data_IF_689196685989
#
_entry.id   IF_689196685989
#
_cell.length_a   1.000
_cell.length_b   1.000
_cell.length_c   1.000
_cell.angle_alpha   90.00
_cell.angle_beta   90.00
_cell.angle_gamma   90.00
#
_symmetry.space_group_name_H-M   'P 1'
#
loop_
_entity.id
_entity.type
_entity.pdbx_description
1 polymer ?
#
# COMPACT_ATOMS: atom_id res chain seq x y z
N UNK A 1 21.94 -8.07 13.68
CA UNK A 1 21.35 -7.51 12.59
C UNK A 1 21.70 -8.53 11.60
N UNK A 2 21.76 -8.37 10.23
CA UNK A 2 21.92 -9.20 9.06
C UNK A 2 23.32 -9.34 8.49
N UNK A 3 23.37 -10.55 9.09
CA UNK A 3 25.05 -10.81 7.68
C UNK A 3 25.04 -10.67 7.01
N UNK A 4 26.74 -10.29 6.77
CA UNK A 4 27.18 -9.98 5.02
C UNK A 4 26.86 -11.39 4.51
N UNK A 5 26.34 -12.59 4.82
CA UNK A 5 26.31 -13.50 4.74
C UNK A 5 25.42 -13.90 3.32
N UNK A 6 24.67 -13.29 4.00
CA UNK A 6 22.85 -13.09 3.43
C UNK A 6 23.14 -12.14 1.79
N UNK A 7 23.82 -11.86 1.57
CA UNK A 7 24.25 -10.71 0.22
C UNK A 7 23.71 -11.85 -0.98
N UNK A 8 24.14 -12.40 -1.17
CA UNK A 8 23.56 -13.42 -2.39
C UNK A 8 21.89 -13.73 -1.93
N UNK A 9 21.50 -13.93 -1.36
CA UNK A 9 19.88 -13.34 -1.02
C UNK A 9 19.27 -12.51 -1.30
N UNK A 10 19.83 -11.04 -0.73
CA UNK A 10 19.56 -9.88 -0.71
C UNK A 10 19.49 -9.76 -2.38
N UNK A 11 20.67 -9.79 -2.73
CA UNK A 11 21.00 -9.30 -4.35
C UNK A 11 19.79 -9.81 -5.23
N UNK A 12 19.71 -11.29 -5.08
CA UNK A 12 18.11 -12.23 -5.82
C UNK A 12 17.18 -11.47 -5.61
N UNK A 13 16.74 -11.25 -4.37
CA UNK A 13 15.50 -9.91 -3.76
C UNK A 13 15.22 -8.45 -4.65
N UNK A 14 16.82 -8.10 -4.72
CA UNK A 14 17.21 -6.65 -5.44
C UNK A 14 16.60 -7.36 -7.23
N UNK A 15 17.37 -8.05 -7.47
CA UNK A 15 16.88 -8.21 -9.44
C UNK A 15 15.17 -9.02 -9.33
N UNK A 16 14.86 -9.31 -8.59
CA UNK A 16 13.50 -9.61 -8.50
C UNK A 16 12.41 -8.42 -8.49
N UNK A 17 12.70 -7.57 -7.42
CA UNK A 17 12.06 -6.31 -7.06
C UNK A 17 12.49 -5.12 -8.40
N UNK A 18 13.50 -5.28 -9.22
CA UNK A 18 13.79 -4.30 -10.70
C UNK A 18 12.97 -5.10 -11.49
N UNK A 19 12.87 -6.65 -11.80
CA UNK A 19 12.32 -6.73 -12.70
C UNK A 19 10.82 -6.87 -12.55
N UNK A 20 10.11 -6.63 -11.61
CA UNK A 20 8.34 -6.40 -10.92
C UNK A 20 8.84 -4.84 -11.28
N UNK A 21 9.83 -3.55 -11.00
CA UNK A 21 9.60 -2.49 -11.33
C UNK A 21 9.44 -2.24 -13.16
N UNK A 22 10.85 -2.80 -14.15
CA UNK A 22 10.68 -2.88 -15.22
C UNK A 22 9.03 -3.18 -15.74
N UNK A 23 8.24 -4.26 -15.50
CA UNK A 23 7.41 -4.61 -16.05
C UNK A 23 6.03 -3.32 -15.59
N UNK A 24 6.34 -2.96 -14.34
CA UNK A 24 5.22 -2.10 -13.84
C UNK A 24 5.28 -1.25 -14.75
N UNK A 25 6.52 -0.13 -15.35
CA UNK A 25 7.30 0.51 -15.70
C UNK A 25 6.49 0.69 -17.42
N UNK A 26 6.77 -0.73 -17.72
CA UNK A 26 6.40 -1.05 -19.39
C UNK A 26 4.59 -0.90 -19.43
N UNK A 27 3.85 -1.65 -18.65
CA UNK A 27 2.44 -1.29 -18.36
C UNK A 27 2.09 0.22 -18.15
N UNK A 28 2.71 1.10 -17.88
CA UNK A 28 2.65 2.51 -17.60
C UNK A 28 2.30 2.93 -18.96
N UNK A 29 4.00 2.47 -19.26
CA UNK A 29 3.52 3.36 -21.05
C UNK A 29 2.65 2.82 -21.81
N UNK A 30 2.28 1.49 -21.96
CA UNK A 30 1.54 0.73 -22.55
C UNK A 30 -0.15 0.87 -22.40
N UNK A 31 -0.15 1.52 -21.07
CA UNK A 31 -1.47 2.30 -20.68
C UNK A 31 -1.23 3.56 -21.35
N UNK A 32 -0.42 4.42 -21.69
CA UNK A 32 -0.45 5.95 -21.88
C UNK A 32 -0.48 5.53 -23.44
N UNK A 33 -0.05 5.01 -24.01
CA UNK A 33 0.22 4.87 -25.50
C UNK A 33 -0.60 3.88 -25.96
N UNK A 34 -1.88 2.80 -25.58
CA UNK A 34 -2.26 2.04 -26.42
C UNK A 34 -3.65 1.89 -25.85
N UNK A 35 -3.93 1.87 -24.54
CA UNK A 35 -5.25 2.35 -23.91
C UNK A 35 -5.58 3.73 -24.73
N UNK A 36 -7.38 3.49 -25.09
CA UNK A 36 -8.27 5.22 -25.28
C UNK A 36 -8.37 5.39 -23.85
N UNK A 37 -7.82 7.01 -24.23
CA UNK A 37 -8.51 7.70 -22.25
C UNK A 37 -9.77 7.73 -22.55
N UNK A 38 -10.07 6.79 -20.88
CA UNK A 38 -11.61 7.06 -20.44
C UNK A 38 -11.55 8.19 -20.00
N UNK A 39 -12.86 8.70 -19.89
CA UNK A 39 -13.27 9.86 -19.07
C UNK A 39 -12.88 9.38 -17.38
N UNK A 40 -11.85 10.12 -16.81
CA UNK A 40 -11.17 9.45 -15.49
C UNK A 40 -10.34 8.41 -15.61
N UNK A 41 -9.78 8.46 -14.56
CA UNK A 41 -8.68 7.40 -13.70
C UNK A 41 -9.55 6.02 -13.51
N UNK A 42 -9.48 5.49 -13.66
CA UNK A 42 -9.56 3.72 -12.57
C UNK A 42 -9.42 3.61 -11.47
N UNK A 43 -9.56 2.77 -10.65
CA UNK A 43 -8.70 2.60 -9.33
C UNK A 43 -7.40 1.50 -9.98
N UNK A 44 -7.59 0.48 -10.95
CA UNK A 44 -6.12 0.31 -11.25
C UNK A 44 -4.80 1.04 -11.69
N UNK A 45 -5.92 1.84 -12.77
CA UNK A 45 -4.92 2.92 -12.45
C UNK A 45 -4.01 3.68 -11.63
N UNK A 46 -5.07 4.23 -10.68
CA UNK A 46 -4.52 5.08 -9.63
C UNK A 46 -3.03 3.70 -8.12
N UNK A 47 -3.89 2.64 -8.64
CA UNK A 47 -3.01 1.29 -7.83
C UNK A 47 -1.33 0.79 -8.91
N UNK A 48 -1.60 1.06 -10.28
CA UNK A 48 -0.24 1.06 -10.97
C UNK A 48 0.50 2.03 -10.61
N UNK A 49 0.53 2.79 -10.67
CA UNK A 49 0.98 4.39 -10.04
C UNK A 49 1.94 4.24 -8.62
N UNK A 50 0.76 3.39 -7.51
CA UNK A 50 1.67 3.16 -6.46
C UNK A 50 2.22 2.04 -6.31
N UNK A 51 1.96 1.13 -6.84
CA UNK A 51 2.91 -0.14 -6.98
C UNK A 51 4.05 0.21 -7.60
N UNK A 52 4.31 0.86 -8.51
CA UNK A 52 5.44 1.24 -9.16
C UNK A 52 6.25 2.07 -7.96
N UNK A 53 5.64 2.91 -7.19
CA UNK A 53 6.89 3.55 -6.35
C UNK A 53 7.02 3.03 -5.15
N UNK A 54 6.17 2.31 -4.84
CA UNK A 54 6.62 1.26 -3.79
C UNK A 54 7.75 0.46 -3.90
N UNK A 55 7.99 -0.33 -5.31
CA UNK A 55 8.81 -1.04 -6.18
C UNK A 55 10.24 -0.49 -6.02
N UNK A 56 9.86 1.14 -6.42
CA UNK A 56 11.34 1.78 -6.72
C UNK A 56 11.60 2.17 -5.37
N UNK A 57 11.30 2.15 -4.34
CA UNK A 57 11.87 2.57 -2.94
C UNK A 57 12.16 1.41 -2.75
N UNK A 58 11.76 -0.02 -2.69
CA UNK A 58 12.06 -0.97 -2.15
C UNK A 58 13.49 -1.04 -2.98
N UNK A 59 13.33 -1.00 -4.03
CA UNK A 59 14.92 -1.25 -5.03
C UNK A 59 16.05 -0.51 -4.82
N UNK A 60 15.53 0.82 -4.65
CA UNK A 60 16.54 1.90 -4.05
C UNK A 60 17.02 1.42 -2.80
N UNK A 61 16.33 0.76 -1.90
CA UNK A 61 16.73 0.32 -0.30
C UNK A 61 17.42 -0.86 -0.79
N UNK A 62 17.05 -1.86 -1.15
CA UNK A 62 18.12 -3.21 -1.30
C UNK A 62 18.97 -3.03 -1.93
N UNK A 63 19.33 -2.01 -2.94
CA UNK A 63 20.78 -1.72 -3.49
C UNK A 63 21.26 -0.52 -2.72
N UNK A 64 20.90 0.19 -2.12
CA UNK A 64 21.68 0.79 -1.41
C UNK A 64 22.01 -0.13 0.13
N UNK A 65 21.64 -0.43 0.42
CA UNK A 65 22.26 -1.83 1.21
C UNK A 65 23.20 -2.80 0.46
N UNK A 66 23.51 -3.33 -0.50
CA UNK A 66 24.24 -4.14 -0.75
C UNK A 66 25.45 -3.10 -1.70
N UNK A 67 25.74 -1.86 -1.47
CA UNK A 67 26.34 -0.85 -2.09
C UNK A 67 27.32 -0.87 -0.58
N UNK A 68 26.03 -0.09 0.22
CA UNK A 68 26.89 0.93 1.17
C UNK A 68 27.06 -0.02 2.67
N UNK A 69 26.72 -1.19 2.99
CA UNK A 69 26.93 -1.99 3.73
C UNK A 69 27.20 -1.96 5.17
N UNK A 70 26.73 -0.20 5.72
CA UNK A 70 26.52 0.31 6.65
C UNK A 70 25.03 0.29 7.73
N UNK A 71 23.98 0.16 6.28
CA UNK A 71 22.79 -0.11 6.65
C UNK A 71 21.90 -1.27 7.61
N UNK A 72 22.21 -0.71 8.87
CA UNK A 72 21.84 -1.45 9.78
C UNK A 72 20.18 -2.38 9.44
N UNK A 73 20.23 -3.36 8.88
CA UNK A 73 19.16 -3.73 8.74
C UNK A 73 18.51 -5.09 9.25
N UNK A 74 16.94 -5.08 9.75
CA UNK A 74 16.76 -6.01 10.81
C UNK A 74 15.88 -7.00 9.88
N UNK A 75 15.83 -8.34 9.90
CA UNK A 75 15.35 -9.07 9.14
C UNK A 75 13.80 -9.06 9.26
N UNK A 76 13.36 -8.49 10.91
CA UNK A 76 11.85 -8.19 11.01
C UNK A 76 11.36 -7.24 9.38
N UNK A 77 12.39 -6.06 9.51
CA UNK A 77 12.12 -4.52 8.90
C UNK A 77 11.94 -4.90 7.50
N UNK A 78 13.18 -6.03 7.01
CA UNK A 78 13.36 -6.86 5.56
C UNK A 78 11.71 -7.74 5.36
N UNK A 79 11.48 -7.89 5.94
CA UNK A 79 10.08 -8.92 6.36
C UNK A 79 8.97 -7.82 5.96
N UNK A 80 8.79 -7.11 7.10
CA UNK A 80 7.41 -6.09 6.46
C UNK A 80 7.62 -5.42 5.46
N UNK A 81 8.63 -5.03 5.01
CA UNK A 81 9.22 -4.28 3.56
C UNK A 81 8.18 -5.00 2.61
N UNK A 82 8.89 -6.28 2.16
CA UNK A 82 8.59 -6.83 1.23
C UNK A 82 6.67 -7.99 1.56
N UNK A 83 6.31 -8.13 2.69
CA UNK A 83 4.73 -7.99 2.96
C UNK A 83 4.02 -6.52 2.37
N UNK A 84 4.86 -5.55 2.32
CA UNK A 84 3.81 -4.64 1.91
C UNK A 84 4.10 -4.50 0.18
N UNK A 85 5.08 -5.05 -0.13
CA UNK A 85 5.08 -5.39 -1.75
C UNK A 85 3.94 -6.12 -2.23
N UNK A 86 3.75 -7.49 -1.31
CA UNK A 86 2.60 -8.63 -1.82
C UNK A 86 1.34 -8.07 -1.81
N UNK A 87 1.11 -7.08 -0.63
CA UNK A 87 -0.40 -6.72 -0.03
C UNK A 87 -0.60 -5.78 -1.36
N UNK A 88 0.78 -4.96 -1.98
CA UNK A 88 0.37 -4.16 -3.15
C UNK A 88 -0.04 -5.09 -4.37
N UNK A 89 0.97 -5.65 -4.82
CA UNK A 89 0.54 -6.66 -6.05
C UNK A 89 -0.73 -6.94 -5.76
N UNK A 90 -1.43 -7.85 -4.87
CA UNK A 90 -2.78 -8.42 -4.37
C UNK A 90 -3.37 -7.68 -4.57
N UNK A 91 -3.38 -6.23 -3.70
CA UNK A 91 -4.22 -5.07 -3.66
C UNK A 91 -4.54 -4.34 -5.47
N UNK A 92 -3.53 -4.67 -6.23
CA UNK A 92 -3.41 -4.30 -7.79
C UNK A 92 -4.46 -5.66 -8.15
N UNK A 93 -4.13 -6.47 -8.15
CA UNK A 93 -4.84 -7.89 -8.86
C UNK A 93 -6.44 -7.81 -8.85
N UNK A 94 -6.23 -7.46 -7.29
CA UNK A 94 -8.31 -7.29 -7.01
C UNK A 94 -8.64 -6.32 -7.47
N UNK A 95 -8.03 -5.58 -7.73
CA UNK A 95 -8.87 -3.89 -8.29
C UNK A 95 -8.60 -4.35 -9.49
N UNK A 96 -7.62 -4.91 -11.10
CA UNK A 96 -7.48 -4.92 -11.87
C UNK A 96 -9.03 -6.00 -12.14
N UNK A 97 -9.07 -7.00 -11.18
CA UNK A 97 -9.88 -7.73 -11.29
C UNK A 97 -11.46 -7.78 -11.43
N UNK A 98 -11.93 -6.60 -10.19
CA UNK A 98 -13.05 -5.95 -10.34
C UNK A 98 -13.56 -4.87 -11.12
N UNK A 99 -12.41 -4.32 -11.73
CA UNK A 99 -12.71 -3.30 -12.29
C UNK A 99 -12.82 -3.38 -13.57
N UNK A 100 -12.46 -5.25 -14.25
CA UNK A 100 -12.56 -5.62 -15.46
C UNK A 100 -14.24 -6.11 -15.46
N UNK A 101 -14.94 -7.27 -14.46
CA UNK A 101 -16.21 -7.27 -14.21
C UNK A 101 -17.04 -5.89 -14.37
N UNK A 102 -16.67 -4.87 -13.24
CA UNK A 102 -17.25 -3.35 -13.36
C UNK A 102 -18.22 -3.07 -14.88
N UNK A 103 -16.55 -3.04 -15.70
CA UNK A 103 -16.76 -2.48 -16.82
C UNK A 103 -17.97 -3.59 -17.69
N UNK A 104 -17.63 -4.52 -17.88
CA UNK A 104 -17.91 -5.34 -18.62
C UNK A 104 -19.54 -5.42 -18.50
N UNK A 105 -20.42 -4.97 -16.88
CA UNK A 105 -21.52 -4.99 -16.65
C UNK A 105 -22.16 -4.05 -16.82
N UNK A 106 -21.28 -2.72 -16.92
CA UNK A 106 -21.43 -1.14 -17.78
C UNK A 106 -22.34 -1.18 -18.95
N UNK A 107 -20.63 -1.98 -19.70
CA UNK A 107 -20.98 -1.99 -21.08
C UNK A 107 -22.09 -2.59 -21.33
N UNK A 108 -22.35 -4.08 -20.99
CA UNK A 108 -23.99 -4.92 -20.98
C UNK A 108 -25.14 -4.17 -20.89
N UNK A 109 -25.03 -3.29 -19.67
CA UNK A 109 -26.50 -1.80 -19.50
C UNK A 109 -26.00 -0.74 -20.55
N UNK A 110 -25.30 -0.28 -20.74
CA UNK A 110 -25.64 0.46 -22.06
C UNK A 110 -26.22 -0.03 -23.27
N UNK A 111 -25.65 -1.41 -23.78
CA UNK A 111 -25.85 -1.52 -25.20
C UNK A 111 -27.58 -2.30 -24.72
N UNK A 112 -27.73 -3.28 -23.82
CA UNK A 112 -29.06 -3.09 -23.51
C UNK A 112 -30.16 -1.93 -23.32
N UNK A 113 -29.98 -0.95 -22.51
CA UNK A 113 -31.14 0.08 -21.93
C UNK A 113 -30.76 1.51 -22.66
N UNK A 114 -29.53 1.89 -23.58
CA UNK A 114 -28.90 2.83 -23.73
C UNK A 114 -29.20 2.72 -25.83
N UNK A 115 -28.94 1.63 -26.07
CA UNK A 115 -28.68 1.22 -27.32
C UNK A 115 -29.80 0.87 -27.72
N UNK A 116 -30.11 -0.66 -27.66
CA UNK A 116 -31.68 -1.68 -28.04
C UNK A 116 -32.60 -1.16 -27.94
N UNK A 117 -32.91 -0.29 -26.27
CA UNK A 117 -34.09 0.47 -25.39
C UNK A 117 -34.26 1.78 -25.52
N UNK A 118 -33.28 2.76 -25.79
CA UNK A 118 -32.78 3.76 -25.43
C UNK A 118 -33.26 4.77 -26.48
N UNK A 119 -32.69 5.82 -26.70
CA UNK A 119 -33.10 6.78 -27.71
C UNK A 119 -32.66 6.55 -29.07
N UNK A 120 -32.97 6.50 -29.93
CA UNK A 120 -31.84 6.27 -31.40
C UNK A 120 -31.04 7.08 -32.02
N UNK A 121 -31.41 8.59 -31.31
CA UNK A 121 -30.49 9.48 -31.90
C UNK A 121 -29.29 9.45 -30.70
N UNK A 122 -28.84 8.80 -29.55
CA UNK A 122 -27.72 8.55 -28.75
C UNK A 122 -26.97 7.67 -28.98
N UNK A 123 -27.33 6.56 -29.76
CA UNK A 123 -27.22 5.38 -30.32
C UNK A 123 -25.51 4.78 -30.66
N UNK A 124 -25.37 6.13 -31.72
CA UNK A 124 -23.67 6.23 -31.89
C UNK A 124 -23.10 6.70 -30.62
N UNK A 125 -23.17 7.60 -30.20
CA UNK A 125 -22.70 7.72 -28.70
C UNK A 125 -22.43 7.26 -28.05
N UNK A 126 -23.33 6.03 -27.63
CA UNK A 126 -23.13 5.10 -26.45
C UNK A 126 -22.45 3.70 -27.12
N UNK A 127 -22.39 3.78 -28.69
CA UNK A 127 -21.33 2.51 -29.61
C UNK A 127 -20.28 3.03 -29.59
N UNK A 128 -19.50 4.27 -29.40
CA UNK A 128 -18.19 4.96 -29.52
C UNK A 128 -17.55 4.52 -28.09
N UNK A 129 -18.80 5.10 -27.28
CA UNK A 129 -17.99 4.61 -25.70
C UNK A 129 -18.15 3.37 -25.56
N UNK A 130 -19.04 2.55 -26.03
CA UNK A 130 -18.82 0.87 -25.30
C UNK A 130 -18.06 0.02 -26.19
N UNK A 131 -17.73 0.83 -27.52
CA UNK A 131 -16.39 0.25 -28.26
C UNK A 131 -15.11 0.51 -27.44
N UNK A 132 -14.98 2.08 -26.65
CA UNK A 132 -13.73 2.24 -26.67
C UNK A 132 -13.49 1.78 -25.13
N UNK A 133 -14.33 1.51 -24.40
CA UNK A 133 -14.58 0.50 -23.21
C UNK A 133 -13.81 -0.82 -23.11
N UNK A 134 -14.58 -1.48 -24.24
CA UNK A 134 -14.40 -3.06 -24.66
C UNK A 134 -12.72 -3.05 -25.30
N UNK A 135 -12.45 -2.13 -26.55
CA UNK A 135 -10.76 -1.76 -26.34
C UNK A 135 -9.93 -1.40 -25.49
N UNK A 136 -10.19 -0.82 -24.25
CA UNK A 136 -9.43 -0.68 -23.34
C UNK A 136 -9.29 -2.04 -22.31
N UNK A 137 -10.21 -2.78 -22.25
CA UNK A 137 -10.38 -4.00 -21.67
C UNK A 137 -9.52 -4.83 -22.40
N UNK A 138 -9.51 -5.27 -23.97
CA UNK A 138 -9.11 -6.08 -24.66
C UNK A 138 -7.30 -5.69 -24.34
N UNK A 139 -7.28 -4.20 -24.78
CA UNK A 139 -5.32 -3.78 -24.57
C UNK A 139 -5.19 -3.74 -24.11
N UNK A 140 -5.36 -3.58 -21.91
CA UNK A 140 -5.13 -3.48 -20.80
C UNK A 140 -4.95 -4.87 -20.05
N UNK A 141 -5.82 -5.53 -20.49
CA UNK A 141 -5.96 -7.19 -20.24
C UNK A 141 -5.03 -8.33 -20.72
N UNK A 142 -4.44 -7.97 -22.08
CA UNK A 142 -3.71 -9.16 -22.80
C UNK A 142 -2.20 -8.30 -22.10
N UNK A 143 -2.27 -7.27 -21.92
CA UNK A 143 -0.53 -7.05 -21.99
C UNK A 143 0.06 -7.56 -20.65
N UNK A 144 1.16 -6.69 -19.94
CA UNK A 144 1.86 -6.98 -18.73
C UNK A 144 1.42 -6.52 -17.73
N UNK A 145 -0.26 -6.52 -17.29
CA UNK A 145 -0.98 -6.30 -16.76
C UNK A 145 -1.91 -7.57 -16.25
N UNK A 146 -1.89 -9.02 -17.07
CA UNK A 146 -2.60 -9.97 -16.73
C UNK A 146 -2.42 -10.72 -15.28
N UNK A 147 -3.64 -11.32 -14.95
CA UNK A 147 -3.38 -11.66 -13.64
C UNK A 147 -2.54 -12.97 -13.45
N UNK A 148 -2.24 -13.33 -14.52
CA UNK A 148 -1.08 -14.31 -13.94
C UNK A 148 0.55 -13.48 -14.08
N UNK A 149 0.33 -12.67 -14.64
CA UNK A 149 1.95 -12.16 -14.52
C UNK A 149 1.90 -11.76 -12.70
N UNK A 150 0.91 -10.98 -12.55
CA UNK A 150 0.78 -10.36 -11.57
C UNK A 150 0.71 -11.26 -10.03
N UNK A 151 0.00 -12.75 -10.65
CA UNK A 151 0.17 -14.05 -9.45
C UNK A 151 1.78 -14.65 -9.46
N UNK A 152 2.14 -14.40 -10.58
CA UNK A 152 3.86 -14.96 -10.41
C UNK A 152 4.82 -14.03 -10.17
N UNK A 153 4.71 -12.96 -9.97
CA UNK A 153 5.30 -11.50 -9.24
C UNK A 153 4.90 -11.60 -7.57
N UNK A 154 3.42 -12.65 -7.15
CA UNK A 154 3.45 -12.41 -5.88
C UNK A 154 4.24 -13.80 -4.96
N UNK A 155 4.47 -14.49 -6.18
CA UNK A 155 5.17 -16.04 -5.77
C UNK A 155 6.26 -15.99 -5.53
N UNK A 156 6.68 -15.20 -6.29
CA UNK A 156 8.48 -14.64 -6.56
C UNK A 156 8.82 -13.74 -4.63
N UNK A 157 7.98 -12.98 -5.33
CA UNK A 157 8.03 -12.46 -3.38
C UNK A 157 8.05 -13.02 -2.37
N UNK A 158 6.76 -13.51 -2.42
CA UNK A 158 6.39 -14.84 -1.13
C UNK A 158 7.56 -15.48 -0.95
N UNK A 159 7.94 -16.07 -2.15
CA UNK A 159 9.77 -17.27 -2.06
C UNK A 159 10.48 -16.45 -1.47
N UNK A 160 11.04 -14.82 -1.44
CA UNK A 160 11.59 -14.31 -1.06
C UNK A 160 11.76 -13.74 0.95
N UNK A 161 10.15 -13.60 0.70
CA UNK A 161 10.00 -13.65 2.10
C UNK A 161 10.51 -14.68 2.96
N UNK A 162 10.34 -16.25 2.19
CA UNK A 162 10.78 -17.20 2.61
C UNK A 162 12.02 -17.46 2.85
N UNK A 163 13.33 -16.66 2.05
CA UNK A 163 14.28 -17.05 2.06
C UNK A 163 14.74 -15.85 3.38
N UNK A 164 14.16 -15.32 3.74
CA UNK A 164 14.67 -14.38 4.39
C UNK A 164 14.57 -14.72 5.82
N UNK A 165 13.23 -15.58 6.12
CA UNK A 165 12.95 -16.49 6.95
C UNK A 165 14.46 -17.35 7.69
N UNK A 166 14.73 -17.87 6.76
CA UNK A 166 16.37 -18.56 6.81
C UNK A 166 17.60 -17.92 6.73
N UNK A 167 17.83 -16.46 6.71
CA UNK A 167 18.52 -15.65 6.61
C UNK A 167 19.25 -15.41 8.38
N UNK A 168 20.96 -15.39 8.00
CA UNK A 168 21.53 -15.51 9.10
C UNK A 168 21.39 -14.12 10.51
N UNK A 169 21.58 -14.43 11.54
CA UNK A 169 21.59 -12.71 12.29
C UNK A 169 22.63 -12.74 13.18
N UNK A 170 23.29 -11.74 13.59
CA UNK A 170 24.11 -11.53 14.62
C UNK A 170 23.46 -11.78 15.72
N UNK A 171 23.77 -12.13 17.10
CA UNK A 171 23.72 -12.50 18.14
C UNK A 171 23.63 -11.14 18.67
N UNK A 172 22.14 -10.89 19.66
CA UNK A 172 22.72 -9.38 20.37
C UNK A 172 22.23 -10.05 22.02
N UNK A 173 22.69 -9.68 22.98
CA UNK A 173 22.47 -10.06 24.30
C UNK A 173 20.63 -9.68 24.50
N UNK A 174 19.96 -10.38 25.11
CA UNK A 174 18.43 -9.77 25.39
C UNK A 174 18.29 -9.62 26.71
N UNK A 175 17.90 -8.16 26.88
CA UNK A 175 17.74 -7.35 27.94
C UNK A 175 16.01 -7.25 28.79
N UNK A 176 15.69 -7.56 29.90
CA UNK A 176 14.36 -7.43 30.37
C UNK A 176 14.36 -6.01 30.55
N UNK A 177 13.00 -5.50 29.84
CA UNK A 177 12.68 -3.99 30.02
C UNK A 177 11.39 -4.02 31.04
N UNK A 178 11.59 -2.73 31.28
CA UNK A 178 10.44 -2.97 32.74
C UNK A 178 8.91 -2.89 32.00
N UNK A 179 8.11 -3.90 32.53
CA UNK A 179 7.07 -3.30 32.16
C UNK A 179 5.97 -2.13 31.98
N UNK A 180 6.50 -1.32 32.18
CA UNK A 180 5.74 -0.04 31.50
C UNK A 180 6.02 0.68 29.85
N UNK A 181 7.47 0.09 29.79
CA UNK A 181 7.92 0.72 28.72
C UNK A 181 7.18 -0.47 27.23
N UNK A 182 6.32 -1.20 27.84
CA UNK A 182 5.56 -2.03 26.71
C UNK A 182 4.16 -1.65 26.92
N UNK A 183 3.54 -0.31 26.20
CA UNK A 183 2.77 0.03 26.06
C UNK A 183 1.41 -0.70 25.83
N UNK A 184 0.59 -0.98 26.36
CA UNK A 184 -0.54 -1.95 26.09
C UNK A 184 -1.66 -1.65 25.42
N UNK A 185 -1.97 -0.16 25.47
CA UNK A 185 -3.11 0.60 25.03
C UNK A 185 -2.60 0.71 23.73
N UNK A 186 -1.25 0.57 22.45
CA UNK A 186 -1.00 0.90 21.68
C UNK A 186 -1.40 -0.41 20.20
N UNK A 187 -1.33 -1.42 21.04
CA UNK A 187 -1.84 -2.96 19.90
C UNK A 187 -3.67 -2.03 19.76
N UNK A 188 -4.30 -2.33 20.05
CA UNK A 188 -5.90 -1.57 20.06
C UNK A 188 -6.18 -0.42 19.45
N UNK A 189 -5.23 0.72 19.62
CA UNK A 189 -4.78 1.81 19.04
C UNK A 189 -4.26 1.56 17.57
N UNK A 190 -3.71 0.73 17.01
CA UNK A 190 -3.15 0.20 16.22
C UNK A 190 -3.99 -0.12 15.18
N UNK A 191 -4.96 -1.46 16.11
CA UNK A 191 -5.86 -1.74 15.04
C UNK A 191 -6.98 -0.76 15.06
N UNK A 192 -7.67 0.50 16.07
CA UNK A 192 -8.61 0.81 15.47
C UNK A 192 -7.93 2.05 14.19
N UNK A 193 -7.06 2.32 14.44
CA UNK A 193 -6.27 2.84 13.27
C UNK A 193 -6.42 2.52 12.14
N UNK A 194 -6.04 1.34 12.13
CA UNK A 194 -6.36 0.62 10.77
C UNK A 194 -7.21 0.27 10.14
N UNK A 195 -8.55 0.18 10.92
CA UNK A 195 -10.19 0.11 10.74
C UNK A 195 -10.31 1.84 10.42
N UNK A 196 -10.08 3.20 10.68
CA UNK A 196 -10.10 3.82 10.22
C UNK A 196 -9.69 4.18 8.96
N UNK A 197 -8.21 3.96 9.30
CA UNK A 197 -7.43 4.33 7.73
C UNK A 197 -8.16 3.56 6.72
N UNK A 198 -8.35 2.04 6.99
CA UNK A 198 -9.39 1.34 6.09
C UNK A 198 -10.69 2.14 5.31
N UNK A 199 -11.53 2.80 5.99
CA UNK A 199 -12.82 3.33 6.03
C UNK A 199 -12.70 4.82 5.73
N UNK A 200 -11.23 5.48 5.20
CA UNK A 200 -11.03 6.04 4.37
C UNK A 200 -10.83 5.89 2.88
N UNK A 201 -10.78 4.98 2.42
CA UNK A 201 -10.66 4.66 1.33
C UNK A 201 -12.41 4.43 0.29
N UNK A 202 -12.19 4.85 -0.31
CA UNK A 202 -13.72 5.35 -1.04
C UNK A 202 -14.14 3.97 -2.19
N UNK A 203 -14.06 2.87 -1.89
CA UNK A 203 -14.13 1.30 -2.32
C UNK A 203 -15.58 1.45 -2.91
N UNK A 204 -16.46 2.22 -3.22
CA UNK A 204 -17.59 2.60 -3.64
C UNK A 204 -18.08 3.22 -5.16
N UNK A 205 -16.98 4.25 -5.63
CA UNK A 205 -16.60 4.45 -6.69
C UNK A 205 -15.86 3.97 -7.54
N UNK A 206 -16.10 3.39 -8.92
CA UNK A 206 -14.72 2.76 -9.86
C UNK A 206 -14.07 3.68 -10.74
N UNK A 207 -14.45 5.32 -10.83
CA UNK A 207 -14.31 6.05 -11.72
C UNK A 207 -14.16 7.12 -10.85
N UNK A 208 -13.01 8.19 -10.79
CA UNK A 208 -12.40 9.47 -10.33
C UNK A 208 -11.89 10.52 -11.07
N UNK A 209 -11.89 11.31 -10.75
CA UNK A 209 -11.82 12.60 -11.58
C UNK A 209 -10.03 12.53 -11.02
N UNK A 210 -9.39 13.95 -11.25
CA UNK A 210 -8.41 14.14 -10.99
C UNK A 210 -7.82 14.19 -9.56
N UNK A 211 -8.68 15.51 -8.86
CA UNK A 211 -8.50 15.29 -7.92
C UNK A 211 -9.25 14.41 -6.78
N UNK A 212 -10.11 13.54 -6.89
CA UNK A 212 -10.65 12.19 -6.61
C UNK A 212 -9.86 11.09 -6.56
N UNK A 213 -8.66 11.26 -7.86
CA UNK A 213 -7.91 10.38 -7.74
C UNK A 213 -6.50 10.49 -6.60
N UNK A 214 -5.80 11.79 -7.03
CA UNK A 214 -5.46 12.19 -6.14
C UNK A 214 -5.96 11.47 -4.21
N UNK A 215 -6.49 12.14 -3.74
CA UNK A 215 -7.49 11.77 -2.42
C UNK A 215 -7.50 10.31 -2.39
N UNK A 216 -7.81 9.33 -3.36
CA UNK A 216 -7.90 8.08 -3.47
C UNK A 216 -6.38 7.37 -2.89
N UNK A 217 -5.54 7.92 -3.91
CA UNK A 217 -4.00 7.46 -4.28
C UNK A 217 -3.65 7.58 -2.17
N UNK A 218 -3.56 9.20 -2.04
CA UNK A 218 -3.22 9.11 -0.63
C UNK A 218 -4.14 8.62 0.62
N UNK A 219 -5.04 8.46 0.25
CA UNK A 219 -6.05 7.41 1.19
C UNK A 219 -5.27 6.08 1.55
N UNK A 220 -5.19 5.00 0.16
CA UNK A 220 -4.84 3.59 -0.01
C UNK A 220 -3.64 3.50 0.50
N UNK A 221 -2.46 5.25 0.94
CA UNK A 221 -0.98 5.08 0.79
C UNK A 221 -0.71 5.14 2.42
N UNK A 222 -2.08 6.01 3.16
CA UNK A 222 -2.31 6.05 4.30
C UNK A 222 -2.63 4.55 5.34
N UNK A 223 -3.09 3.72 4.51
CA UNK A 223 -3.36 2.56 4.98
C UNK A 223 -2.53 1.62 4.75
N UNK A 224 -1.96 1.81 3.73
CA UNK A 224 -0.60 0.77 3.27
C UNK A 224 0.60 0.98 4.39
N UNK A 225 0.38 2.39 4.87
CA UNK A 225 1.24 2.71 5.94
C UNK A 225 1.02 2.15 6.97
N UNK A 226 -0.58 2.53 7.94
CA UNK A 226 -1.01 1.68 8.62
C UNK A 226 -0.90 0.59 9.11
N UNK A 227 -1.76 -0.48 8.27
CA UNK A 227 -1.45 -1.95 8.60
C UNK A 227 -0.30 -2.81 9.02
N UNK A 228 1.10 -2.52 8.61
CA UNK A 228 2.34 -3.13 8.88
C UNK A 228 2.10 -2.87 10.67
N UNK A 229 1.80 -1.62 10.84
CA UNK A 229 1.92 -1.26 12.06
C UNK A 229 0.84 -2.38 13.22
N UNK A 230 -0.18 -2.28 12.99
CA UNK A 230 -0.40 -3.86 14.02
C UNK A 230 0.42 -4.93 14.17
N UNK A 231 0.90 -5.46 13.49
CA UNK A 231 1.69 -6.65 13.65
C UNK A 231 3.05 -6.51 14.33
N UNK A 232 3.41 -5.12 14.19
CA UNK A 232 4.77 -4.77 15.27
C UNK A 232 4.15 -4.12 16.51
N UNK A 233 3.05 -3.63 16.42
CA UNK A 233 2.63 -3.60 17.89
C UNK A 233 2.05 -4.69 18.79
N UNK A 234 1.46 -5.58 18.07
CA UNK A 234 1.12 -7.12 18.63
C UNK A 234 2.80 -7.51 19.19
N UNK A 235 3.65 -7.51 18.32
CA UNK A 235 5.11 -8.05 18.38
C UNK A 235 4.99 -7.69 20.05
N UNK A 236 4.98 -5.84 19.83
CA UNK A 236 5.47 -5.70 21.52
C UNK A 236 4.55 -6.02 22.67
N UNK A 237 3.09 -5.83 22.50
CA UNK A 237 2.15 -6.80 23.04
C UNK A 237 2.66 -7.74 23.62
N UNK A 238 2.65 -8.64 22.98
CA UNK A 238 3.24 -10.12 23.38
C UNK A 238 4.74 -10.63 24.01
N UNK A 239 5.94 -9.34 23.45
CA UNK A 239 6.98 -9.42 24.07
C UNK A 239 6.91 -8.90 25.56
N UNK A 240 5.87 -8.75 26.43
CA UNK A 240 6.04 -7.66 27.60
C UNK A 240 6.51 -8.63 28.50
N UNK A 241 6.41 -9.74 28.56
CA UNK A 241 6.78 -10.32 29.41
C UNK A 241 7.88 -11.45 29.72
N UNK A 242 8.86 -10.87 28.16
CA UNK A 242 9.67 -12.04 27.73
C UNK A 242 11.25 -10.98 27.57
N UNK A 243 12.09 -11.36 27.75
CA UNK A 243 13.50 -10.42 27.17
C UNK A 243 13.19 -10.40 26.00
N UNK A 244 13.93 -9.41 25.15
CA UNK A 244 14.45 -9.02 23.79
C UNK A 244 15.25 -8.01 23.87
N UNK A 245 15.84 -8.37 22.58
CA UNK A 245 17.41 -7.30 21.85
C UNK A 245 17.10 -6.13 22.13
N UNK A 246 17.69 -5.06 22.10
CA UNK A 246 17.57 -3.56 22.43
C UNK A 246 17.54 -3.46 20.46
N UNK A 247 17.66 -4.03 19.56
CA UNK A 247 17.43 -3.42 18.44
C UNK A 247 15.97 -4.23 17.74
N UNK A 248 15.48 -5.13 18.63
CA UNK A 248 13.95 -5.27 18.66
C UNK A 248 13.12 -4.56 18.88
N UNK A 249 13.38 -3.91 20.27
CA UNK A 249 12.70 -2.51 21.48
C UNK A 249 12.69 -1.35 20.64
N UNK A 250 14.02 -1.30 20.15
CA UNK A 250 14.08 -0.13 19.28
C UNK A 250 14.05 0.15 18.22
N UNK A 251 13.99 -1.24 17.20
CA UNK A 251 13.52 -0.90 15.57
C UNK A 251 12.36 -1.02 15.88
N UNK A 252 11.33 -1.89 16.29
CA UNK A 252 9.81 -1.74 16.48
C UNK A 252 9.05 -0.23 16.89
N UNK A 253 9.58 -0.02 17.67
CA UNK A 253 8.93 1.65 18.37
C UNK A 253 9.59 2.61 17.24
N UNK A 254 11.22 2.50 16.26
CA UNK A 254 11.61 3.42 16.22
C UNK A 254 10.49 3.23 14.51
N UNK A 255 10.00 1.74 14.05
CA UNK A 255 9.34 1.94 12.89
C UNK A 255 8.05 2.44 13.11
N UNK A 256 7.24 2.10 14.11
CA UNK A 256 5.74 2.40 14.28
C UNK A 256 5.93 3.98 14.53
N UNK A 257 7.16 4.81 15.24
CA UNK A 257 7.17 6.26 15.16
C UNK A 257 7.02 7.12 13.26
N UNK A 258 7.71 6.25 13.15
CA UNK A 258 7.85 6.51 11.32
C UNK A 258 6.74 6.68 11.00
N UNK A 259 5.84 5.35 11.12
CA UNK A 259 4.44 5.00 10.18
C UNK A 259 3.32 6.06 11.13
N UNK A 260 3.73 6.38 12.02
CA UNK A 260 2.69 7.77 12.97
C UNK A 260 2.81 9.24 12.17
N UNK A 261 4.23 9.24 11.83
CA UNK A 261 4.68 10.58 11.48
C UNK A 261 4.04 10.37 9.58
N UNK A 262 4.19 9.44 9.19
CA UNK A 262 3.68 9.24 7.68
C UNK A 262 1.89 9.39 7.97
N UNK A 263 1.25 8.68 8.71
CA UNK A 263 -0.05 9.19 8.87
C UNK A 263 -0.64 10.32 9.35
N UNK A 264 0.25 11.06 9.99
CA UNK A 264 0.04 12.21 10.23
C UNK A 264 -0.21 13.38 9.51
N UNK A 265 0.73 13.20 8.27
CA UNK A 265 1.42 13.74 6.80
C UNK A 265 -0.26 13.53 6.04
N UNK A 266 -0.22 12.50 5.74
CA UNK A 266 -1.04 11.75 4.99
C UNK A 266 -2.50 11.72 5.37
N UNK A 267 -2.85 11.53 6.36
CA UNK A 267 -4.40 11.80 6.95
C UNK A 267 -4.77 13.28 7.38
N UNK A 268 -3.88 13.88 7.24
CA UNK A 268 -4.10 15.88 7.45
C UNK A 268 -3.98 16.11 6.16
N UNK A 269 -3.01 15.88 5.21
CA UNK A 269 -3.53 16.07 3.54
C UNK A 269 -5.27 15.35 3.44
N UNK A 270 -5.63 14.27 3.70
CA UNK A 270 -6.74 13.55 3.52
C UNK A 270 -7.91 14.50 3.70
N UNK A 271 -8.11 14.75 5.37
CA UNK A 271 -9.15 15.40 5.74
C UNK A 271 -9.05 17.11 5.49
N UNK A 272 -7.50 17.48 5.25
CA UNK A 272 -7.56 19.28 4.08
C UNK A 272 -8.48 18.92 2.67
N UNK A 273 -8.35 17.57 2.29
CA UNK A 273 -8.89 17.48 0.69
C UNK A 273 -10.56 17.37 0.77
N UNK A 274 -10.65 16.50 2.00
CA UNK A 274 -12.49 16.16 2.07
C UNK A 274 -12.80 17.63 2.49
N UNK A 275 -12.45 18.26 3.35
CA UNK A 275 -12.84 19.88 3.65
C UNK A 275 -13.44 20.53 2.48
N UNK A 276 -12.01 21.12 1.83
CA UNK A 276 -12.46 21.26 0.08
C UNK A 276 -13.15 20.98 -0.58
N UNK A 277 -13.33 19.92 -0.63
CA UNK A 277 -14.72 19.10 -1.71
C UNK A 277 -15.75 19.00 -0.68
N UNK A 278 -16.11 19.65 0.60
CA UNK A 278 -17.09 19.88 1.40
C UNK A 278 -17.90 20.99 0.71
N UNK A 279 -16.79 22.20 0.20
CA UNK A 279 -17.23 23.62 -0.05
C UNK A 279 -17.79 22.95 -1.85
N UNK A 280 -17.36 22.18 -2.45
CA UNK A 280 -17.62 21.72 -4.02
C UNK A 280 -18.80 20.78 -3.95
N UNK A 281 -19.79 20.48 -2.65
CA UNK A 281 -20.99 19.95 -3.02
C UNK A 281 -20.71 18.63 -3.03
N UNK A 282 -19.19 17.65 -2.59
CA UNK A 282 -19.05 16.66 -2.71
C UNK A 282 -18.50 15.67 -1.63
N UNK A 283 -18.90 16.31 -0.43
CA UNK A 283 -18.78 15.75 1.05
C UNK A 283 -18.96 14.09 1.15
N UNK A 284 -17.90 13.86 1.52
CA UNK A 284 -18.61 12.16 1.82
C UNK A 284 -18.54 12.07 3.67
N UNK A 285 -18.76 10.53 3.30
CA UNK A 285 -18.39 9.83 4.74
C UNK A 285 -17.30 10.14 5.18
N UNK A 286 -15.97 10.28 4.63
CA UNK A 286 -14.59 9.57 4.61
C UNK A 286 -14.06 11.33 5.28
N UNK A 287 -14.76 12.37 5.38
CA UNK A 287 -13.79 13.12 6.36
C UNK A 287 -14.12 12.55 8.17
N UNK A 288 -14.75 11.81 8.46
CA UNK A 288 -15.42 11.53 9.58
C UNK A 288 -13.89 10.05 10.00
N UNK A 289 -13.82 9.36 9.07
CA UNK A 289 -12.61 8.16 9.00
C UNK A 289 -11.37 8.92 9.22
N UNK A 290 -11.13 9.91 8.02
CA UNK A 290 -9.83 10.05 7.92
C UNK A 290 -9.24 11.34 9.21
N UNK A 291 -10.54 11.93 9.70
CA UNK A 291 -10.53 12.67 11.45
C UNK A 291 -9.86 11.64 12.39
N UNK A 292 -10.49 11.03 12.84
CA UNK A 292 -10.09 9.38 13.27
C UNK A 292 -9.16 9.02 13.44
N UNK A 293 -8.41 8.73 11.95
CA UNK A 293 -7.19 8.21 11.50
C UNK A 293 -6.17 9.41 11.98
N UNK A 294 -6.39 10.23 11.35
CA UNK A 294 -5.54 11.80 12.08
C UNK A 294 -4.82 11.39 13.78
N UNK A 295 -5.80 11.90 14.32
CA UNK A 295 -6.35 11.84 15.69
C UNK A 295 -5.66 10.33 16.50
N UNK A 296 -5.88 9.87 15.47
CA UNK A 296 -4.75 8.30 16.26
C UNK A 296 -3.09 8.05 16.08
N UNK A 297 -3.62 8.50 14.80
CA UNK A 297 -1.91 8.73 14.37
C UNK A 297 -0.90 9.60 15.46
N UNK A 298 -1.66 10.94 15.87
CA UNK A 298 -1.33 11.97 17.02
C UNK A 298 -0.75 11.14 17.95
N UNK A 299 -1.75 10.73 18.21
CA UNK A 299 -1.94 9.90 20.05
C UNK A 299 -0.94 8.66 19.71
N UNK A 300 -1.05 7.77 18.72
CA UNK A 300 0.34 7.03 18.65
C UNK A 300 1.62 7.75 18.95
N UNK A 301 1.61 8.84 17.94
CA UNK A 301 3.24 9.27 17.74
C UNK A 301 3.48 9.39 19.37
N UNK A 302 2.62 10.56 20.06
CA UNK A 302 3.05 11.25 21.87
C UNK A 302 3.29 10.06 22.50
N UNK A 303 2.64 8.88 22.24
CA UNK A 303 2.90 8.16 23.42
C UNK A 303 4.05 7.12 22.78
N UNK A 304 4.47 6.61 22.14
CA UNK A 304 6.31 6.46 21.39
C UNK A 304 7.14 7.48 21.57
N UNK A 305 6.80 8.18 21.20
CA UNK A 305 8.27 9.31 21.37
C UNK A 305 7.93 9.50 22.57
N UNK A 306 7.11 9.34 24.14
CA UNK A 306 7.75 9.27 25.35
C UNK A 306 8.43 8.31 25.99
N UNK A 307 8.07 7.15 25.28
CA UNK A 307 8.40 5.60 25.47
C UNK A 307 10.16 5.73 24.71
N UNK A 308 10.39 6.48 23.44
CA UNK A 308 11.70 6.47 23.21
C UNK A 308 12.29 7.34 23.48
N UNK A 309 11.77 8.34 25.15
CA UNK A 309 12.31 9.54 25.38
C UNK A 309 12.62 8.96 27.14
N UNK A 310 12.41 8.26 27.10
CA UNK A 310 12.46 7.20 28.44
C UNK A 310 13.95 6.24 28.69
N UNK A 311 14.25 5.60 27.39
CA UNK A 311 15.41 4.42 26.94
C UNK A 311 16.55 5.15 26.75
N UNK A 312 16.44 6.47 26.06
CA UNK A 312 17.63 7.31 25.64
C UNK A 312 18.01 8.28 27.26
N UNK A 313 17.42 8.45 27.93
CA UNK A 313 17.64 8.47 29.81
C UNK A 313 19.11 7.02 30.67
#
# INVERSE_FOLDING_TARGET
>A
MINRMNRHTIFLISIITGTILAFDLFTIITNLYVAPVLEGFGLPDILIYMKTSIFLVLWIFFTVWLVDGKARLNKTNIKSLMIVGIVTIVAYFLSLYIYKYYLLVDTNYIIRYRILEGNPALALEYSRINYQTLKYIITVYSGFNSELVLFAEAMFFQMGVYAIQKMETDEEPTVAYDHFMFDVKLFPMAVLYVLAAFLSINILTMRYDLLGSIEMAIAITGFMAAAPGIGYAYKLYRSRNYECTRAFFMGTYKYLLIMAVIGIVLFGALFGLNLYFIQLGRATYRIASSFVSLVLAILIFFRIRKILAVENK
#
